data_IF_331630060449
#
_entry.id   IF_331630060449
#
_cell.length_a   1.000
_cell.length_b   1.000
_cell.length_c   1.000
_cell.angle_alpha   90.00
_cell.angle_beta   90.00
_cell.angle_gamma   90.00
#
_symmetry.space_group_name_H-M   'P 1'
#
loop_
_entity.id
_entity.type
_entity.pdbx_description
1 polymer ?
#
# COMPACT_ATOMS: atom_id res chain seq x y z
N UNK A 1 1.09 9.30 -27.42
CA UNK A 1 -0.21 8.44 -25.56
C UNK A 1 -1.57 9.31 -26.01
N UNK A 2 -2.62 8.82 -26.41
CA UNK A 2 -3.29 9.49 -26.81
C UNK A 2 -4.43 9.23 -25.52
N UNK A 3 -5.20 10.06 -25.18
CA UNK A 3 -5.97 10.64 -24.24
C UNK A 3 -7.00 9.60 -23.71
N UNK A 4 -6.90 8.50 -24.73
CA UNK A 4 -7.92 7.34 -24.05
C UNK A 4 -7.49 6.52 -23.01
N UNK A 5 -5.69 6.20 -23.78
CA UNK A 5 -5.07 5.35 -23.11
C UNK A 5 -4.58 5.75 -21.60
N UNK A 6 -5.23 6.77 -20.74
CA UNK A 6 -4.69 7.28 -19.47
C UNK A 6 -6.04 7.72 -18.98
N UNK A 7 -7.40 7.65 -19.41
CA UNK A 7 -8.39 7.17 -18.81
C UNK A 7 -8.77 5.89 -18.68
N UNK A 8 -7.94 4.92 -19.16
CA UNK A 8 -8.69 3.61 -18.50
C UNK A 8 -7.01 3.13 -17.45
N UNK A 9 -6.51 3.94 -17.14
CA UNK A 9 -5.58 4.08 -15.83
C UNK A 9 -6.08 4.50 -14.76
N UNK A 10 -7.07 5.31 -14.85
CA UNK A 10 -7.93 6.15 -13.40
C UNK A 10 -8.74 5.15 -13.07
N UNK A 11 -8.60 4.59 -12.05
CA UNK A 11 -9.10 3.64 -11.62
C UNK A 11 -9.25 3.62 -10.33
N UNK A 12 -10.45 3.44 -9.36
CA UNK A 12 -10.48 3.20 -8.02
C UNK A 12 -10.07 2.21 -7.40
N UNK A 13 -8.70 1.91 -6.73
CA UNK A 13 -7.83 0.91 -6.23
C UNK A 13 -8.70 0.23 -5.36
N UNK A 14 -9.73 -0.34 -5.23
CA UNK A 14 -10.27 -1.64 -4.24
C UNK A 14 -9.36 -3.11 -3.63
N UNK A 15 -8.25 -3.01 -4.65
CA UNK A 15 -7.26 -4.44 -4.22
C UNK A 15 -6.86 -3.64 -3.06
N UNK A 16 -5.98 -2.66 -2.66
CA UNK A 16 -5.43 -1.99 -1.54
C UNK A 16 -6.30 -1.97 0.25
N UNK A 17 -5.63 -3.17 1.03
CA UNK A 17 -6.53 -3.09 2.12
C UNK A 17 -6.52 -1.53 2.85
N UNK A 18 -7.78 -1.36 3.54
CA UNK A 18 -7.68 -0.62 4.24
C UNK A 18 -7.84 -0.66 6.30
N UNK A 19 -6.61 0.31 6.43
CA UNK A 19 -6.12 0.80 8.01
C UNK A 19 -7.18 0.91 8.69
N UNK A 20 -7.78 0.18 9.50
CA UNK A 20 -8.33 0.53 11.02
C UNK A 20 -7.27 0.18 12.14
N UNK A 21 -7.79 1.16 13.19
CA UNK A 21 -7.53 0.91 14.50
C UNK A 21 -8.35 0.34 15.48
N UNK A 22 -8.04 -1.17 15.61
CA UNK A 22 -8.75 -2.30 16.14
C UNK A 22 -7.38 -3.14 16.72
N UNK A 23 -7.84 -3.75 17.91
CA UNK A 23 -7.21 -4.68 18.63
C UNK A 23 -7.02 -6.00 18.07
N UNK A 24 -7.39 -6.17 17.17
CA UNK A 24 -7.00 -7.82 16.42
C UNK A 24 -7.59 -7.71 15.14
N UNK A 25 -6.67 -9.16 14.57
CA UNK A 25 -6.79 -9.30 13.20
C UNK A 25 -6.56 -10.80 13.02
N UNK A 26 -7.21 -11.18 11.81
CA UNK A 26 -6.42 -12.70 11.30
C UNK A 26 -5.84 -12.84 9.95
N UNK A 27 -4.49 -13.53 10.23
CA UNK A 27 -4.18 -13.63 8.93
C UNK A 27 -4.47 -15.03 8.29
N UNK A 28 -4.98 -14.73 6.94
CA UNK A 28 -5.77 -15.58 6.15
C UNK A 28 -4.93 -16.59 5.08
N UNK A 29 -3.69 -15.88 5.06
CA UNK A 29 -3.08 -16.91 4.05
C UNK A 29 -2.66 -16.01 2.90
N UNK A 30 -2.57 -16.45 1.43
CA UNK A 30 -2.79 -15.09 0.10
C UNK A 30 -4.07 -14.83 0.49
N UNK A 31 -3.86 -13.45 -0.44
CA UNK A 31 -5.10 -13.08 -0.69
C UNK A 31 -6.16 -13.70 -1.45
N UNK A 32 -7.50 -13.80 -1.31
CA UNK A 32 -8.19 -14.48 -1.96
C UNK A 32 -8.90 -13.85 -3.59
N UNK A 33 -8.78 -12.31 -3.43
CA UNK A 33 -9.12 -11.28 -4.02
C UNK A 33 -8.13 -11.74 -5.38
N UNK A 34 -9.20 -10.89 -6.87
CA UNK A 34 -8.53 -11.22 -7.97
C UNK A 34 -7.78 -10.12 -8.14
N UNK A 35 -6.68 -9.42 -7.46
CA UNK A 35 -6.10 -8.40 -7.51
C UNK A 35 -4.64 -8.43 -8.10
N UNK A 36 -4.08 -9.25 -8.90
CA UNK A 36 -3.07 -9.77 -9.90
C UNK A 36 -3.11 -8.40 -10.97
N UNK A 37 -4.03 -7.70 -11.37
CA UNK A 37 -4.01 -6.45 -12.40
C UNK A 37 -3.15 -5.31 -11.46
N UNK A 38 -3.94 -4.90 -10.31
CA UNK A 38 -3.47 -4.15 -9.00
C UNK A 38 -2.20 -4.33 -8.74
N UNK A 39 -1.92 -5.43 -8.90
CA UNK A 39 -0.33 -5.54 -8.17
C UNK A 39 0.67 -5.36 -9.21
N UNK A 40 -0.36 -5.19 -10.73
CA UNK A 40 1.07 -4.50 -11.63
C UNK A 40 1.47 -3.43 -11.35
N UNK A 41 0.34 -2.14 -10.67
CA UNK A 41 0.04 -0.76 -10.67
C UNK A 41 0.73 -0.09 -9.65
N UNK A 42 1.00 -0.62 -9.05
CA UNK A 42 0.97 -0.82 -6.92
C UNK A 42 2.35 0.33 -6.92
N UNK A 43 1.96 1.51 -6.48
CA UNK A 43 2.94 2.53 -6.74
C UNK A 43 3.17 2.52 -4.61
N UNK A 44 4.65 2.67 -4.40
CA UNK A 44 4.93 2.88 -2.78
C UNK A 44 5.53 4.31 -3.09
N UNK A 45 5.48 5.17 -2.67
CA UNK A 45 5.41 6.77 -2.13
C UNK A 45 6.84 7.00 -1.52
N UNK A 46 7.28 5.89 -1.33
CA UNK A 46 8.71 5.26 -0.28
C UNK A 46 9.60 3.98 -0.54
N UNK A 47 10.56 3.90 -1.22
CA UNK A 47 11.04 2.87 -1.02
C UNK A 47 11.43 1.65 0.25
N UNK A 48 10.13 0.77 0.44
CA UNK A 48 10.50 0.20 1.80
C UNK A 48 11.40 -0.66 2.00
N UNK A 49 12.02 -0.61 1.19
CA UNK A 49 13.44 -1.39 1.52
C UNK A 49 14.62 -0.26 2.33
N UNK A 50 14.19 0.73 2.63
CA UNK A 50 14.69 1.57 3.16
C UNK A 50 14.84 1.21 5.49
N UNK A 51 13.51 0.74 5.41
CA UNK A 51 13.42 0.52 6.75
C UNK A 51 14.20 -0.72 7.00
N UNK A 52 14.25 -1.83 6.24
CA UNK A 52 15.22 -3.16 6.29
C UNK A 52 16.84 -2.65 6.61
N UNK A 53 17.45 -1.91 5.65
CA UNK A 53 18.45 -1.15 5.39
C UNK A 53 18.70 -0.53 6.75
N UNK A 54 18.17 -0.09 7.05
CA UNK A 54 18.09 0.65 8.90
C UNK A 54 18.24 0.02 9.57
N UNK A 55 17.13 -1.25 10.06
CA UNK A 55 17.23 -2.04 10.73
C UNK A 55 18.88 -3.14 10.59
N UNK A 56 19.56 -3.27 8.93
CA UNK A 56 20.67 -3.94 9.39
C UNK A 56 21.95 -3.10 9.57
N UNK A 57 22.06 -1.42 8.88
CA UNK A 57 22.67 -0.85 9.49
C UNK A 57 22.84 -0.35 10.61
N UNK A 58 21.74 -0.80 11.39
CA UNK A 58 21.83 -0.39 13.15
C UNK A 58 22.63 -1.85 13.40
N UNK A 59 22.35 -3.30 13.04
CA UNK A 59 22.83 -4.46 13.67
C UNK A 59 24.48 -4.33 13.32
N UNK A 60 24.67 -3.77 12.26
CA UNK A 60 26.13 -3.67 11.63
C UNK A 60 27.53 -2.57 12.90
N UNK A 61 25.96 -1.43 13.21
CA UNK A 61 27.12 -0.63 13.76
C UNK A 61 27.28 -0.93 15.13
N UNK A 62 26.29 -1.38 15.72
CA UNK A 62 26.34 -2.18 16.98
C UNK A 62 26.98 -3.87 17.39
N UNK A 63 27.37 -4.15 16.07
CA UNK A 63 28.70 -5.83 16.05
C UNK A 63 26.92 -6.92 16.40
N UNK A 64 25.90 -6.33 16.23
CA UNK A 64 24.78 -7.51 16.37
C UNK A 64 25.15 -8.83 15.59
N UNK A 65 25.44 -9.90 15.92
CA UNK A 65 25.99 -11.49 15.12
C UNK A 65 24.89 -11.81 15.31
N UNK A 66 23.91 -12.89 14.19
CA UNK A 66 22.88 -13.25 14.26
C UNK A 66 23.54 -14.73 14.06
N UNK A 67 22.61 -15.90 14.95
CA UNK A 67 23.14 -17.56 14.61
C UNK A 67 23.09 -18.06 13.77
N UNK A 68 24.41 -18.75 13.40
CA UNK A 68 24.13 -19.09 11.74
C UNK A 68 23.11 -18.84 10.60
N UNK A 69 24.13 -17.76 9.84
CA UNK A 69 23.29 -17.43 8.73
C UNK A 69 21.33 -16.83 8.86
N UNK A 70 20.53 -16.77 9.97
CA UNK A 70 19.00 -16.68 10.32
C UNK A 70 19.42 -15.12 9.60
N UNK A 71 18.25 -15.15 8.74
CA UNK A 71 17.94 -13.69 7.84
C UNK A 71 17.04 -13.79 8.99
N UNK A 72 16.54 -12.60 8.83
CA UNK A 72 15.38 -11.55 9.58
C UNK A 72 13.97 -12.65 8.48
N UNK A 73 12.80 -12.56 8.93
CA UNK A 73 11.86 -12.88 8.42
C UNK A 73 10.90 -11.66 8.52
N UNK A 74 11.63 -10.61 7.50
CA UNK A 74 11.32 -9.17 7.26
C UNK A 74 10.17 -9.22 6.62
N UNK A 75 8.88 -8.55 6.44
CA UNK A 75 7.98 -8.57 5.61
C UNK A 75 7.32 -6.86 5.41
N UNK A 76 6.80 -6.68 4.14
CA UNK A 76 6.23 -5.17 4.37
C UNK A 76 5.10 -5.25 4.30
N UNK A 77 4.64 -4.68 5.50
CA UNK A 77 3.11 -3.98 5.83
C UNK A 77 2.58 -3.14 4.87
N UNK A 78 1.71 -3.53 3.88
CA UNK A 78 1.01 -1.80 2.82
C UNK A 78 -0.72 -1.82 3.65
N UNK A 79 -1.07 -0.75 3.76
CA UNK A 79 -2.03 -0.96 3.54
C UNK A 79 -2.42 0.65 3.57
N UNK A 80 -3.61 1.00 3.45
CA UNK A 80 -4.24 2.21 2.46
C UNK A 80 -5.04 3.16 4.04
N UNK A 81 -4.86 4.44 4.27
CA UNK A 81 -5.35 4.85 6.00
C UNK A 81 -6.22 5.28 5.29
N UNK A 82 -7.63 4.88 5.96
CA UNK A 82 -8.91 5.38 5.97
C UNK A 82 -8.54 6.69 6.25
N UNK A 83 -9.93 7.95 6.40
CA UNK A 83 -9.30 8.94 6.40
C UNK A 83 -9.47 9.60 7.93
N UNK A 84 -8.81 10.36 8.00
CA UNK A 84 -8.41 11.06 9.61
C UNK A 84 -9.52 11.50 10.55
N UNK A 85 -11.22 11.80 9.55
CA UNK A 85 -12.06 12.32 9.86
C UNK A 85 -13.49 11.43 9.90
N UNK A 86 -13.01 10.21 9.26
CA UNK A 86 -13.99 9.09 9.76
C UNK A 86 -14.34 8.56 10.93
N UNK A 87 -15.56 8.50 11.50
CA UNK A 87 -16.03 8.08 12.33
C UNK A 87 -15.16 6.74 12.82
N UNK A 88 -14.76 6.35 14.02
CA UNK A 88 -14.60 4.73 13.97
C UNK A 88 -14.89 3.86 13.61
N UNK A 89 -14.48 3.10 12.64
CA UNK A 89 -14.85 2.24 12.53
C UNK A 89 -14.57 0.47 13.28
N UNK A 90 -15.53 0.30 13.53
CA UNK A 90 -15.59 -0.35 14.67
C UNK A 90 -16.50 -1.95 14.69
N UNK A 91 -17.40 -1.85 13.66
CA UNK A 91 -18.44 -2.99 13.47
C UNK A 91 -18.39 -2.71 11.62
N UNK A 92 -19.17 -4.14 11.96
CA UNK A 92 -19.22 -4.19 10.50
C UNK A 92 -20.72 -3.63 9.51
N UNK A 93 -21.51 -2.97 10.20
CA UNK A 93 -22.53 -1.85 9.21
C UNK A 93 -21.33 -0.27 9.08
N UNK A 94 -20.65 -0.17 10.25
CA UNK A 94 -20.31 1.15 9.94
C UNK A 94 -19.15 1.09 8.76
N UNK A 95 -18.57 -0.10 9.04
CA UNK A 95 -17.40 -0.67 7.34
C UNK A 95 -18.10 -0.66 6.23
N UNK A 96 -19.31 -1.22 6.00
CA UNK A 96 -20.50 -0.93 5.26
C UNK A 96 -20.17 0.61 4.57
N UNK A 97 -20.97 1.28 5.92
CA UNK A 97 -21.38 3.01 5.47
C UNK A 97 -20.31 3.29 4.81
N UNK A 98 -18.67 3.05 5.29
CA UNK A 98 -17.84 3.93 5.23
C UNK A 98 -17.58 3.50 3.58
N UNK A 99 -17.37 2.34 3.22
CA UNK A 99 -17.30 2.04 1.88
C UNK A 99 -18.41 2.65 1.08
N UNK A 100 -19.53 2.43 1.37
CA UNK A 100 -20.49 3.63 0.62
C UNK A 100 -20.39 5.16 0.20
N UNK A 101 -19.78 5.57 1.33
CA UNK A 101 -19.38 6.92 1.19
C UNK A 101 -17.90 7.10 0.36
N UNK A 102 -16.58 6.35 0.15
CA UNK A 102 -16.10 6.28 -0.45
C UNK A 102 -16.18 5.80 -2.01
N UNK A 103 -16.77 4.84 -1.96
CA UNK A 103 -17.66 5.18 -3.30
C UNK A 103 -18.22 6.83 -3.90
N UNK A 104 -18.59 6.70 -3.31
CA UNK A 104 -20.00 8.14 -3.69
C UNK A 104 -18.63 9.11 -3.78
N UNK A 105 -17.87 9.30 -3.21
CA UNK A 105 -16.87 10.42 -3.44
C UNK A 105 -15.63 9.97 -4.56
N UNK A 106 -15.67 8.76 -4.89
CA UNK A 106 -15.13 8.26 -5.79
C UNK A 106 -15.97 9.04 -7.41
N UNK A 107 -17.32 8.71 -7.01
CA UNK A 107 -18.13 8.89 -8.52
C UNK A 107 -18.01 10.41 -8.90
N UNK A 108 -18.37 10.87 -7.61
CA UNK A 108 -18.19 12.34 -7.47
C UNK A 108 -17.08 13.27 -8.53
N UNK A 109 -15.48 12.45 -8.07
CA UNK A 109 -14.69 13.02 -9.52
C UNK A 109 -15.03 13.07 -10.43
N UNK A 110 -15.24 12.43 -11.07
CA UNK A 110 -16.19 12.17 -12.31
C UNK A 110 -17.48 12.69 -12.53
N UNK A 111 -18.30 13.59 -11.60
CA UNK A 111 -19.45 14.79 -11.90
C UNK A 111 -19.16 15.74 -11.83
N UNK A 112 -17.97 16.29 -10.27
CA UNK A 112 -18.33 17.78 -10.01
C UNK A 112 -16.40 17.65 -9.93
N UNK A 113 -15.79 16.76 -9.66
CA UNK A 113 -14.07 16.70 -9.31
C UNK A 113 -13.43 16.90 -10.47
N UNK A 114 -11.81 15.96 -10.57
CA UNK A 114 -10.73 16.77 -11.66
C UNK A 114 -11.02 15.49 -12.64
N UNK A 115 -12.09 14.63 -12.54
CA UNK A 115 -12.42 13.74 -13.61
C UNK A 115 -13.29 13.88 -14.26
N UNK A 116 -14.31 15.15 -14.43
CA UNK A 116 -15.21 15.51 -14.77
C UNK A 116 -15.87 15.62 -16.50
N UNK A 117 -14.43 15.60 -17.27
CA UNK A 117 -13.98 15.06 -18.79
C UNK A 117 -14.50 13.66 -18.70
N UNK A 118 -14.49 12.88 -18.00
CA UNK A 118 -13.73 11.75 -18.35
C UNK A 118 -14.99 10.76 -18.09
N UNK A 119 -15.41 9.85 -18.60
CA UNK A 119 -16.27 8.70 -18.55
C UNK A 119 -16.12 8.09 -16.68
N UNK A 120 -16.42 7.48 -15.85
CA UNK A 120 -16.36 6.85 -15.10
C UNK A 120 -16.54 5.81 -15.41
N UNK A 121 -14.77 4.92 -15.11
CA UNK A 121 -14.38 3.50 -15.84
C UNK A 121 -14.78 2.60 -14.77
N UNK A 122 -15.33 3.01 -14.05
CA UNK A 122 -16.12 2.21 -12.58
C UNK A 122 -17.35 1.99 -11.97
N UNK A 123 -17.80 3.21 -13.12
CA UNK A 123 -19.32 3.03 -13.01
C UNK A 123 -20.27 1.98 -12.93
N UNK A 124 -21.41 1.48 -11.99
CA UNK A 124 -21.93 0.23 -12.04
C UNK A 124 -22.60 -0.52 -13.16
N UNK A 125 -21.94 -1.24 -13.76
CA UNK A 125 -22.27 -2.81 -14.64
C UNK A 125 -20.94 -3.36 -15.31
N UNK A 126 -19.60 -2.56 -15.20
CA UNK A 126 -18.48 -3.51 -15.25
C UNK A 126 -18.58 -4.96 -14.41
N UNK A 127 -17.75 -5.82 -14.51
CA UNK A 127 -17.56 -7.27 -14.36
C UNK A 127 -16.21 -6.80 -12.89
N UNK A 128 -15.32 -6.51 -13.49
CA UNK A 128 -14.58 -5.97 -12.70
C UNK A 128 -14.61 -5.04 -11.57
N UNK A 129 -15.17 -3.98 -11.57
CA UNK A 129 -15.71 -3.30 -10.32
C UNK A 129 -16.77 -4.12 -9.16
N UNK A 130 -17.29 -5.52 -9.48
CA UNK A 130 -17.93 -6.77 -8.92
C UNK A 130 -16.85 -7.10 -8.10
N UNK A 131 -15.84 -7.56 -8.43
CA UNK A 131 -15.06 -8.56 -8.05
C UNK A 131 -13.60 -8.01 -7.28
N UNK A 132 -13.40 -7.01 -7.14
CA UNK A 132 -12.71 -6.78 -5.90
C UNK A 132 -13.31 -5.53 -5.04
N UNK A 133 -13.69 -6.64 -4.05
CA UNK A 133 -14.06 -5.32 -2.63
C UNK A 133 -13.08 -5.12 -1.66
N UNK A 134 -13.16 -3.54 -1.49
CA UNK A 134 -12.08 -3.60 -0.21
C UNK A 134 -12.23 -4.49 0.35
N UNK A 135 -10.63 -4.65 1.18
CA UNK A 135 -10.97 -5.21 2.55
C UNK A 135 -10.56 -4.87 4.01
N UNK A 136 -10.84 -4.97 5.09
CA UNK A 136 -10.35 -3.97 6.25
C UNK A 136 -9.33 -4.63 6.66
N UNK A 137 -7.78 -4.10 6.75
CA UNK A 137 -7.32 -5.50 7.01
C UNK A 137 -5.51 -4.49 6.58
N UNK A 138 -4.59 -5.18 5.98
CA UNK A 138 -3.39 -4.72 5.33
C UNK A 138 -3.07 -5.93 4.68
N UNK A 139 -1.74 -6.25 3.56
CA UNK A 139 -1.12 -6.70 3.23
C UNK A 139 0.06 -7.47 3.80
N UNK A 140 1.08 -8.47 3.68
CA UNK A 140 2.01 -8.43 4.13
C UNK A 140 2.99 -9.25 2.56
N UNK A 141 3.88 -8.46 2.17
CA UNK A 141 4.74 -9.19 1.63
C UNK A 141 5.84 -9.05 2.15
N UNK A 142 6.18 -10.45 1.68
CA UNK A 142 7.87 -10.71 1.61
C UNK A 142 9.04 -9.65 0.85
N UNK A 143 9.61 -9.70 1.52
CA UNK A 143 11.01 -8.52 1.06
C UNK A 143 11.83 -8.32 -0.04
N UNK A 144 11.81 -9.97 -0.21
CA UNK A 144 11.73 -10.22 -2.06
C UNK A 144 10.97 -9.73 -3.31
N UNK A 145 9.47 -9.49 -2.75
CA UNK A 145 8.74 -9.03 -3.85
C UNK A 145 9.17 -7.30 -4.12
N UNK A 146 10.13 -7.00 -3.88
CA UNK A 146 10.35 -5.25 -3.49
C UNK A 146 11.77 -5.42 -4.51
N UNK A 147 12.42 -6.71 -5.01
CA UNK A 147 13.60 -6.86 -5.58
C UNK A 147 15.09 -6.60 -4.45
N UNK A 148 16.35 -6.49 -5.55
CA UNK A 148 17.10 -6.56 -4.25
C UNK A 148 17.57 -5.49 -3.91
N UNK A 149 18.05 -5.13 -2.55
CA UNK A 149 18.93 -4.09 -1.78
C UNK A 149 19.94 -2.97 -2.85
N UNK A 150 19.45 -2.03 -3.35
CA UNK A 150 20.88 -1.37 -3.90
C UNK A 150 21.93 -1.22 -3.16
N UNK A 151 23.07 -2.29 -4.33
CA UNK A 151 24.13 -2.08 -3.46
C UNK A 151 25.17 -0.90 -2.69
N UNK A 152 24.59 0.15 -3.57
CA UNK A 152 25.28 1.41 -2.77
C UNK A 152 23.72 2.65 -2.35
N UNK A 153 22.84 2.03 -1.32
CA UNK A 153 21.86 2.88 -0.54
C UNK A 153 23.28 3.67 0.15
N UNK A 154 23.08 4.53 -0.27
CA UNK A 154 23.73 5.67 1.27
C UNK A 154 22.90 6.49 1.81
N UNK A 155 22.77 6.92 2.78
CA UNK A 155 22.64 8.14 3.15
C UNK A 155 23.16 9.15 2.85
N UNK A 156 22.52 9.56 2.01
CA UNK A 156 22.81 11.59 1.26
C UNK A 156 23.32 11.77 2.55
N UNK A 157 24.91 12.06 2.73
CA UNK A 157 25.66 13.28 3.38
C UNK A 157 25.28 14.27 3.02
N UNK A 158 24.67 15.41 3.74
CA UNK A 158 23.80 16.85 2.69
C UNK A 158 25.37 17.83 3.17
N UNK A 159 26.45 17.58 2.20
CA UNK A 159 27.44 18.19 1.73
C UNK A 159 26.53 19.86 2.48
N UNK A 160 25.64 20.55 1.40
CA UNK A 160 25.61 21.89 1.54
C UNK A 160 24.29 22.19 1.93
N UNK A 161 23.23 21.54 2.90
CA UNK A 161 22.18 21.68 3.79
C UNK A 161 22.33 22.31 4.95
N UNK A 162 22.10 23.56 5.54
CA UNK A 162 22.51 24.09 7.25
C UNK A 162 21.32 23.53 7.62
N UNK A 163 21.74 22.98 9.52
CA UNK A 163 20.98 22.71 9.75
C UNK A 163 19.00 23.24 10.28
N UNK A 164 18.10 22.82 10.16
CA UNK A 164 17.90 21.93 11.96
C UNK A 164 17.22 20.70 11.44
N UNK A 165 17.31 19.73 10.30
CA UNK A 165 16.64 18.99 9.85
C UNK A 165 17.75 17.36 9.33
N UNK A 166 18.18 16.75 9.93
CA UNK A 166 18.48 15.71 9.08
C UNK A 166 17.98 14.89 8.65
N UNK A 167 17.53 15.34 7.49
CA UNK A 167 16.69 14.02 6.77
C UNK A 167 17.33 13.25 5.33
N UNK A 168 18.17 12.37 6.13
CA UNK A 168 19.01 11.67 5.02
C UNK A 168 17.96 11.40 3.96
N UNK A 169 17.90 12.07 2.77
CA UNK A 169 17.46 11.68 1.46
C UNK A 169 18.38 10.85 0.40
N UNK A 170 17.96 9.58 0.75
CA UNK A 170 18.58 8.16 0.10
C UNK A 170 18.62 8.82 -1.29
N UNK A 171 19.40 8.24 -2.19
CA UNK A 171 19.14 7.79 -3.70
C UNK A 171 18.36 6.68 -3.99
N UNK A 172 17.05 6.39 -3.25
CA UNK A 172 16.32 5.52 -3.49
C UNK A 172 15.24 6.23 -4.27
N UNK A 173 14.72 5.57 -5.32
CA UNK A 173 14.09 6.10 -6.55
C UNK A 173 12.68 6.12 -5.84
N UNK A 174 12.19 7.47 -5.06
CA UNK A 174 11.08 8.46 -3.90
C UNK A 174 10.08 7.53 -5.19
N UNK A 175 9.72 7.24 -6.21
CA UNK A 175 8.63 6.29 -6.43
C UNK A 175 9.31 5.31 -7.52
N UNK A 176 8.61 4.19 -6.48
CA UNK A 176 8.94 2.77 -7.98
C UNK A 176 7.71 1.87 -8.12
N UNK A 177 6.97 2.60 -9.35
CA UNK A 177 6.12 1.87 -9.91
C UNK A 177 6.88 0.26 -9.57
N UNK A 178 5.89 -0.69 -8.75
CA UNK A 178 6.61 -1.88 -8.67
C UNK A 178 5.99 -2.90 -9.06
N UNK A 179 5.97 -3.61 -10.27
CA UNK A 179 5.49 -4.62 -10.61
C UNK A 179 5.64 -5.97 -9.55
N UNK A 180 4.71 -6.26 -8.90
CA UNK A 180 4.58 -7.03 -7.29
C UNK A 180 4.14 -8.21 -8.25
N UNK A 181 3.64 -8.91 -9.62
CA UNK A 181 2.73 -10.09 -10.18
C UNK A 181 3.34 -10.77 -9.98
N UNK A 182 4.29 -11.22 -9.22
CA UNK A 182 5.77 -12.30 -8.72
C UNK A 182 4.39 -12.71 -7.33
N UNK A 183 4.38 -11.90 -7.02
CA UNK A 183 4.57 -12.26 -5.30
C UNK A 183 2.78 -11.95 -4.88
N UNK A 184 2.23 -12.68 -4.51
CA UNK A 184 1.04 -12.55 -3.75
C UNK A 184 0.96 -12.40 -2.77
N UNK A 185 0.58 -11.39 -2.18
CA UNK A 185 0.21 -10.94 -0.18
C UNK A 185 -0.29 -11.92 0.21
N UNK A 186 0.57 -11.97 1.60
CA UNK A 186 -0.47 -12.60 2.58
C UNK A 186 -1.60 -11.70 3.20
N UNK A 187 -2.82 -11.96 3.23
CA UNK A 187 -3.99 -10.98 4.18
C UNK A 187 -4.10 -10.88 5.53
N UNK A 188 -3.84 -10.28 6.29
CA UNK A 188 -4.44 -9.81 7.61
C UNK A 188 -5.80 -9.07 7.50
N UNK A 189 -6.91 -9.95 7.93
CA UNK A 189 -8.28 -8.91 8.26
C UNK A 189 -8.17 -8.57 9.53
N UNK A 190 -8.67 -7.46 9.95
CA UNK A 190 -9.20 -6.85 11.28
C UNK A 190 -10.38 -7.30 11.25
N UNK A 191 -10.55 -7.67 12.82
CA UNK A 191 -11.67 -7.90 13.60
C UNK A 191 -12.90 -6.73 13.77
N UNK A 192 -13.91 -6.83 12.83
CA UNK A 192 -15.29 -5.96 13.60
C UNK A 192 -16.39 -6.70 14.14
N UNK A 193 -16.82 -6.27 14.70
CA UNK A 193 -17.89 -6.94 15.64
C UNK A 193 -18.95 -6.59 14.86
N UNK A 194 -19.51 -8.50 14.85
CA UNK A 194 -20.97 -8.66 14.42
C UNK A 194 -21.76 -7.87 14.96
N UNK A 195 -22.78 -7.86 13.85
CA UNK A 195 -23.86 -6.75 14.47
C UNK A 195 -24.90 -7.58 15.70
#
# INVERSE_FOLDING_TARGET
MMVTELTDRIRFNRATPLELLVEGFTLIGPDPRPIRDDLGLFCVGWDSRASLWFWQDMERIFDIARPEGKRLDSRFLITWPTWRSAPAITSCSKANEYLKTEQKRWDREFTDGVFREVNNPDAEGLERSKNAQHVFGFWLFDTHGFGEMPENAVAWELQNVPPPMPWHRWKFKMDIELDVTKYWPQLGVFHLTPE
#
